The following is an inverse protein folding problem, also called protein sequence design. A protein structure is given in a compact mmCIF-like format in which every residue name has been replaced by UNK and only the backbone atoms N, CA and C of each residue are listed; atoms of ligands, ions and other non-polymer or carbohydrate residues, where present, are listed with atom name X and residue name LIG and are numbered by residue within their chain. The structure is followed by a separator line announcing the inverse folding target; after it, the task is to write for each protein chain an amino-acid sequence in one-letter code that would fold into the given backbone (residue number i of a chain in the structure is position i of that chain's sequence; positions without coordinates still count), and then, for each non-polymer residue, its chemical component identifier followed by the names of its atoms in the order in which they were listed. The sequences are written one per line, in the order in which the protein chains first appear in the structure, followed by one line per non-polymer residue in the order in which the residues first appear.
data_IF_238316240530
#
_entry.id   IF_238316240530
#
_cell.length_a   1.000
_cell.length_b   1.000
_cell.length_c   1.000
_cell.angle_alpha   90.00
_cell.angle_beta   90.00
_cell.angle_gamma   90.00
#
_symmetry.space_group_name_H-M   'P 1'
#
loop_
_entity.id
_entity.type
_entity.pdbx_description
1 polymer ?
#
# COMPACT_ATOMS: atom_id res chain seq x y z
N UNK A 1 12.96 -60.04 21.83
CA UNK A 1 13.68 -58.51 22.73
C UNK A 1 13.91 -57.64 22.33
N UNK A 2 12.97 -56.57 22.09
CA UNK A 2 13.44 -55.29 21.67
C UNK A 2 14.49 -54.31 21.40
N UNK A 3 15.25 -54.48 20.85
CA UNK A 3 17.04 -53.45 20.95
C UNK A 3 16.27 -52.21 20.95
N UNK A 4 16.31 -51.33 22.27
CA UNK A 4 16.30 -49.72 22.15
C UNK A 4 17.92 -49.48 22.15
N UNK A 5 18.00 -48.39 20.57
CA UNK A 5 18.80 -48.18 20.05
C UNK A 5 18.88 -46.64 21.06
N UNK A 6 19.73 -46.87 22.26
CA UNK A 6 19.96 -45.54 22.75
C UNK A 6 21.07 -44.61 21.92
N UNK A 7 20.02 -42.96 21.65
CA UNK A 7 21.06 -42.05 21.01
C UNK A 7 22.17 -41.93 22.00
N UNK A 8 23.53 -42.01 21.31
CA UNK A 8 24.67 -41.74 21.82
C UNK A 8 24.95 -40.30 21.78
N UNK A 9 25.43 -39.80 23.19
CA UNK A 9 25.60 -38.82 23.62
C UNK A 9 26.23 -37.61 22.18
N UNK A 10 27.27 -38.31 21.67
CA UNK A 10 28.02 -37.92 20.58
C UNK A 10 26.87 -37.74 19.64
N UNK A 11 26.18 -38.83 18.92
CA UNK A 11 25.27 -37.99 17.60
C UNK A 11 24.27 -37.36 18.33
N UNK A 12 23.73 -37.38 19.40
CA UNK A 12 22.99 -35.86 19.77
C UNK A 12 23.58 -34.68 20.15
N UNK A 13 24.81 -34.42 20.21
CA UNK A 13 25.59 -33.31 19.89
C UNK A 13 25.87 -33.02 18.38
N UNK A 14 26.17 -33.39 17.73
CA UNK A 14 26.52 -33.65 16.34
C UNK A 14 24.95 -32.91 15.45
N UNK A 15 24.02 -34.11 15.98
CA UNK A 15 22.48 -33.60 15.73
C UNK A 15 22.13 -31.86 15.75
N UNK A 16 22.67 -31.80 17.09
CA UNK A 16 22.13 -29.84 17.38
C UNK A 16 22.79 -29.49 16.61
N UNK A 17 24.11 -29.69 16.66
CA UNK A 17 24.90 -28.56 15.58
C UNK A 17 24.64 -28.42 14.22
N UNK A 18 23.81 -29.51 13.99
CA UNK A 18 23.27 -29.43 12.33
C UNK A 18 22.42 -28.77 12.31
N UNK A 19 21.22 -28.82 13.11
CA UNK A 19 19.70 -28.17 13.62
C UNK A 19 20.02 -27.03 13.52
N UNK A 20 21.03 -26.64 14.34
CA UNK A 20 21.46 -24.70 14.41
C UNK A 20 22.05 -24.49 13.11
N UNK A 21 22.72 -24.77 12.42
CA UNK A 21 23.42 -24.90 10.99
C UNK A 21 22.39 -24.56 9.71
N UNK A 22 21.48 -25.36 9.88
CA UNK A 22 20.09 -25.55 9.01
C UNK A 22 19.11 -24.16 9.80
N UNK A 23 19.02 -24.23 11.16
CA UNK A 23 17.82 -22.78 11.21
C UNK A 23 18.56 -21.63 10.62
N UNK A 24 20.23 -21.34 11.12
CA UNK A 24 20.44 -20.11 10.49
C UNK A 24 20.72 -19.84 9.34
N UNK A 25 20.34 -21.26 8.33
CA UNK A 25 20.46 -20.41 7.01
C UNK A 25 18.88 -20.73 6.51
N UNK A 26 17.95 -21.25 6.93
CA UNK A 26 16.64 -21.20 6.77
C UNK A 26 15.78 -19.68 7.03
N UNK A 27 16.63 -19.30 8.53
CA UNK A 27 16.27 -18.19 9.00
C UNK A 27 16.40 -16.92 7.83
N UNK A 28 17.90 -16.84 7.68
CA UNK A 28 17.99 -15.78 6.84
C UNK A 28 17.54 -15.48 5.65
N UNK A 29 17.56 -16.91 4.49
CA UNK A 29 16.61 -17.48 3.77
C UNK A 29 15.33 -17.09 3.87
N UNK A 30 14.96 -17.53 4.57
CA UNK A 30 13.19 -17.58 4.63
C UNK A 30 12.82 -16.12 4.93
N UNK A 31 13.53 -15.05 5.79
CA UNK A 31 13.04 -14.05 6.08
C UNK A 31 13.58 -13.05 4.61
N UNK A 32 14.41 -13.68 4.10
CA UNK A 32 14.63 -12.58 3.23
C UNK A 32 13.42 -12.93 1.80
N UNK A 33 12.61 -13.71 1.61
CA UNK A 33 11.79 -14.34 1.17
C UNK A 33 10.56 -14.09 1.45
N UNK A 34 10.27 -13.87 2.65
CA UNK A 34 9.18 -13.12 3.24
C UNK A 34 8.65 -12.06 3.25
N UNK A 35 10.24 -11.24 3.16
CA UNK A 35 10.04 -9.48 3.00
C UNK A 35 9.57 -9.66 1.61
N UNK A 36 10.69 -10.04 0.54
CA UNK A 36 10.18 -10.26 -1.04
C UNK A 36 8.41 -10.15 -1.18
N UNK A 37 8.21 -11.12 -0.47
CA UNK A 37 6.20 -11.62 -0.98
C UNK A 37 5.80 -10.37 -0.36
N UNK A 38 5.94 -9.81 0.72
CA UNK A 38 4.90 -8.45 1.83
C UNK A 38 5.30 -7.72 0.34
N UNK A 39 6.80 -6.82 -0.11
CA UNK A 39 6.94 -6.24 -1.27
C UNK A 39 5.87 -6.55 -2.03
N UNK A 40 5.73 -7.85 -2.67
CA UNK A 40 5.35 -7.77 -4.22
C UNK A 40 3.80 -7.73 -3.77
N UNK A 41 2.90 -8.34 -2.77
CA UNK A 41 1.80 -8.04 -2.06
C UNK A 41 1.31 -6.85 -2.15
N UNK A 42 2.49 -5.87 -1.37
CA UNK A 42 1.91 -4.54 -1.23
C UNK A 42 1.73 -3.82 -2.53
N UNK A 43 3.34 -4.07 -3.11
CA UNK A 43 3.01 -3.26 -4.49
C UNK A 43 1.68 -3.63 -5.51
N UNK A 44 1.48 -5.10 -5.21
CA UNK A 44 0.21 -5.69 -5.94
C UNK A 44 -1.32 -5.23 -6.01
N UNK A 45 -1.26 -4.97 -4.09
CA UNK A 45 -2.54 -4.34 -3.82
C UNK A 45 -2.98 -2.67 -4.47
N UNK A 46 -1.33 -1.67 -4.00
CA UNK A 46 -1.57 -0.33 -4.70
C UNK A 46 -1.57 -0.50 -6.02
N UNK A 47 -0.85 -1.61 -6.79
CA UNK A 47 -1.52 -1.20 -8.30
C UNK A 47 -2.91 -1.90 -8.58
N UNK A 48 -3.65 -2.29 -8.17
CA UNK A 48 -5.02 -2.68 -8.54
C UNK A 48 -5.72 -1.93 -7.75
N UNK A 49 -5.37 -1.31 -6.80
CA UNK A 49 -6.18 0.21 -5.83
C UNK A 49 -6.22 1.23 -7.51
N UNK A 50 -4.66 1.83 -7.80
CA UNK A 50 -4.42 2.74 -8.47
C UNK A 50 -5.31 2.43 -9.83
N UNK A 51 -5.14 1.33 -10.49
CA UNK A 51 -5.64 0.31 -12.02
C UNK A 51 -7.53 0.98 -12.00
N UNK A 52 -7.91 0.00 -10.28
CA UNK A 52 -9.67 0.24 -9.83
C UNK A 52 -10.11 1.61 -10.18
N UNK A 53 -9.37 2.73 -9.33
CA UNK A 53 -9.93 3.72 -9.33
C UNK A 53 -9.47 4.94 -10.60
N UNK A 54 -8.47 4.46 -11.42
CA UNK A 54 -8.56 5.29 -12.40
C UNK A 54 -9.39 5.38 -13.35
N UNK A 55 -10.42 4.56 -13.69
CA UNK A 55 -11.48 5.12 -14.87
C UNK A 55 -12.58 5.48 -14.15
N UNK A 56 -12.56 5.29 -12.51
CA UNK A 56 -13.68 6.79 -11.63
C UNK A 56 -12.84 8.02 -12.14
N UNK A 57 -11.79 8.19 -12.05
CA UNK A 57 -11.18 9.54 -12.09
C UNK A 57 -11.07 9.80 -13.41
N UNK A 58 -11.16 9.61 -14.47
CA UNK A 58 -11.13 9.95 -15.59
C UNK A 58 -12.69 10.41 -15.84
N UNK A 59 -13.67 9.70 -15.54
CA UNK A 59 -14.66 10.35 -15.70
C UNK A 59 -15.67 11.40 -14.82
N UNK A 60 -14.59 11.27 -13.50
CA UNK A 60 -14.68 12.84 -12.86
C UNK A 60 -14.46 13.80 -13.95
N UNK A 61 -13.22 13.48 -14.67
CA UNK A 61 -12.24 14.52 -15.55
C UNK A 61 -13.41 15.05 -16.53
N UNK A 62 -14.21 14.16 -17.27
CA UNK A 62 -14.74 14.00 -18.37
C UNK A 62 -16.18 14.81 -17.92
N UNK A 63 -16.63 14.37 -16.71
CA UNK A 63 -18.10 15.10 -16.46
C UNK A 63 -17.59 16.50 -15.79
N UNK A 64 -16.61 17.06 -15.43
CA UNK A 64 -15.96 17.99 -14.00
C UNK A 64 -16.06 19.25 -15.36
N UNK A 65 -15.33 18.95 -16.26
CA UNK A 65 -15.08 19.76 -17.62
C UNK A 65 -16.23 21.06 -17.79
N UNK A 66 -15.70 22.31 -17.96
CA UNK A 66 -16.73 22.97 -17.65
C UNK A 66 -17.84 23.11 -16.63
N UNK A 67 -17.99 22.60 -15.67
CA UNK A 67 -18.79 22.39 -14.74
C UNK A 67 -18.62 23.41 -13.64
N UNK A 68 -19.70 24.23 -12.74
CA UNK A 68 -19.29 24.56 -12.04
C UNK A 68 -18.45 23.99 -10.55
N UNK A 69 -18.42 24.93 -9.50
CA UNK A 69 -17.73 24.15 -8.47
C UNK A 69 -18.66 23.50 -7.43
N UNK A 70 -20.02 23.79 -7.68
CA UNK A 70 -20.89 22.71 -6.79
C UNK A 70 -21.15 21.56 -7.50
N UNK A 71 -21.50 21.41 -8.63
CA UNK A 71 -21.37 20.40 -9.64
C UNK A 71 -20.25 19.68 -9.52
N UNK A 72 -18.87 20.01 -8.92
CA UNK A 72 -17.68 19.49 -9.12
C UNK A 72 -17.39 18.97 -7.85
N UNK A 73 -18.04 19.45 -6.94
CA UNK A 73 -18.21 18.89 -5.36
C UNK A 73 -19.24 17.65 -5.57
N UNK A 74 -20.43 17.36 -6.06
CA UNK A 74 -21.28 16.38 -6.37
C UNK A 74 -20.56 15.40 -6.88
N UNK A 75 -19.74 15.48 -8.34
CA UNK A 75 -18.68 14.72 -8.73
C UNK A 75 -17.94 13.76 -8.23
N UNK A 76 -17.50 14.88 -7.11
CA UNK A 76 -16.64 14.08 -5.82
C UNK A 76 -16.96 13.26 -5.34
N UNK A 77 -18.28 13.31 -4.94
CA UNK A 77 -18.75 12.09 -4.12
C UNK A 77 -19.53 11.35 -5.00
N UNK A 78 -19.23 11.01 -6.41
CA UNK A 78 -19.78 10.34 -7.08
C UNK A 78 -18.40 9.19 -7.49
N UNK A 79 -17.29 9.96 -8.07
CA UNK A 79 -16.59 8.79 -8.72
C UNK A 79 -15.25 8.81 -7.12
N UNK A 80 -15.14 9.96 -6.43
CA UNK A 80 -13.96 9.81 -5.71
C UNK A 80 -14.20 8.91 -4.32
N UNK A 81 -13.63 7.84 -4.35
CA UNK A 81 -13.95 6.39 -3.39
C UNK A 81 -13.11 6.58 -2.10
N UNK A 82 -14.03 6.55 -1.13
CA UNK A 82 -13.31 6.34 -0.03
C UNK A 82 -14.08 7.67 0.72
N UNK A 83 -12.87 8.19 2.35
CA UNK A 83 -13.43 9.35 2.92
C UNK A 83 -12.35 9.88 2.86
N UNK A 84 -12.77 11.36 3.20
CA UNK A 84 -11.71 12.06 2.67
C UNK A 84 -10.70 11.76 4.32
N UNK A 85 -9.64 11.83 4.08
CA UNK A 85 -8.57 11.99 5.14
C UNK A 85 -8.96 13.43 5.97
N UNK A 86 -9.74 14.49 5.79
CA UNK A 86 -9.37 15.36 6.72
C UNK A 86 -10.87 14.82 7.69
N UNK A 87 -11.38 14.14 7.47
CA UNK A 87 -12.60 14.12 8.45
C UNK A 87 -12.37 12.67 9.29
N UNK A 88 -11.23 12.51 9.40
CA UNK A 88 -10.33 11.41 10.16
C UNK A 88 -8.90 11.40 10.31
N UNK A 89 -9.48 12.22 11.71
CA UNK A 89 -7.98 12.52 12.63
C UNK A 89 -7.16 11.49 13.11
N UNK A 90 -7.12 10.39 12.84
CA UNK A 90 -6.07 9.33 13.53
C UNK A 90 -5.24 8.62 11.37
N UNK A 91 -6.66 8.85 10.74
CA UNK A 91 -5.52 8.42 9.71
C UNK A 91 -4.84 9.90 8.73
N UNK A 92 -5.38 10.85 9.34
CA UNK A 92 -4.19 11.69 9.12
C UNK A 92 -3.19 11.95 9.16
N UNK A 93 -3.29 11.46 10.89
CA UNK A 93 -1.95 11.66 11.28
C UNK A 93 -0.78 11.16 10.76
N UNK A 94 -1.23 9.59 10.83
CA UNK A 94 -0.62 8.86 10.28
C UNK A 94 -0.14 8.94 9.23
N UNK A 95 -1.21 9.25 7.96
CA UNK A 95 -0.64 10.07 6.91
C UNK A 95 0.37 11.31 6.39
N UNK A 96 0.36 12.23 7.85
CA UNK A 96 1.29 12.78 8.06
C UNK A 96 2.59 12.28 8.33
N UNK A 97 2.85 11.20 9.07
CA UNK A 97 4.07 11.03 9.93
C UNK A 97 4.82 9.82 8.61
N UNK A 98 4.21 10.05 7.33
CA UNK A 98 4.88 9.48 6.14
C UNK A 98 5.55 10.35 5.47
N UNK A 99 5.50 11.45 5.59
CA UNK A 99 5.33 12.54 4.92
C UNK A 99 5.29 12.25 3.16
N UNK A 100 4.77 11.38 2.95
CA UNK A 100 4.03 11.33 1.28
C UNK A 100 3.56 12.27 0.44
N UNK A 101 2.88 13.59 1.11
CA UNK A 101 2.31 14.60 0.61
C UNK A 101 3.26 15.42 -0.06
N UNK A 102 4.52 15.63 0.78
CA UNK A 102 5.15 16.17 0.50
C UNK A 102 6.35 15.86 -0.98
N UNK A 103 7.01 14.17 -0.96
CA UNK A 103 7.14 13.22 -1.64
C UNK A 103 6.55 13.16 -3.23
N UNK A 104 5.13 13.61 -2.69
CA UNK A 104 4.18 13.19 -4.01
C UNK A 104 4.46 14.76 -4.46
N UNK A 105 4.52 15.61 -3.91
CA UNK A 105 4.24 17.26 -4.53
C UNK A 105 5.74 17.78 -4.50
N UNK A 106 6.85 17.35 -3.88
CA UNK A 106 8.12 18.05 -4.44
C UNK A 106 8.99 16.80 -5.32
N UNK A 107 8.72 15.50 -5.26
CA UNK A 107 9.87 14.93 -5.83
C UNK A 107 9.19 14.01 -6.98
N UNK A 108 8.01 13.49 -7.17
CA UNK A 108 7.24 12.41 -7.80
C UNK A 108 6.71 13.43 -9.20
N UNK A 109 5.83 14.06 -8.73
CA UNK A 109 5.18 14.89 -9.42
C UNK A 109 5.51 16.22 -9.38
N UNK A 110 6.93 16.62 -9.00
CA UNK A 110 7.43 17.87 -9.21
C UNK A 110 6.85 19.12 -10.00
N UNK A 111 7.47 18.88 -11.62
CA UNK A 111 7.24 19.18 -13.03
C UNK A 111 5.96 19.95 -13.49
N UNK A 112 4.90 18.82 -12.87
CA UNK A 112 3.78 19.20 -12.94
C UNK A 112 2.77 20.10 -12.38
N UNK A 113 3.36 20.10 -10.77
CA UNK A 113 2.52 21.04 -10.11
C UNK A 113 1.32 20.67 -10.08
N UNK A 114 0.67 19.59 -9.80
CA UNK A 114 -0.59 18.84 -9.43
C UNK A 114 -0.68 18.94 -8.53
N UNK A 115 -2.57 19.62 -8.29
CA UNK A 115 -2.67 19.59 -7.08
C UNK A 115 -3.60 18.03 -6.63
N UNK A 116 -3.47 17.58 -5.28
CA UNK A 116 -4.41 16.80 -4.90
C UNK A 116 -5.42 16.91 -3.29
N UNK A 117 -6.21 15.69 -4.10
CA UNK A 117 -6.94 15.54 -3.33
C UNK A 117 -6.90 14.05 -2.16
N UNK A 118 -7.16 14.03 -0.99
CA UNK A 118 -6.86 12.36 -0.49
C UNK A 118 -7.87 11.90 0.35
N UNK A 119 -7.89 10.75 -0.01
CA UNK A 119 -8.84 9.63 0.10
C UNK A 119 -8.50 8.53 0.76
N UNK A 120 -8.70 7.91 2.41
CA UNK A 120 -9.04 7.18 3.18
C UNK A 120 -9.69 6.06 2.20
N UNK A 121 -9.13 4.59 1.88
CA UNK A 121 -10.13 3.58 1.31
C UNK A 121 -10.12 2.42 2.55
N UNK A 122 -11.41 2.24 3.59
CA UNK A 122 -11.47 1.49 4.57
C UNK A 122 -11.70 0.24 3.74
N UNK A 123 -11.54 -1.16 4.53
CA UNK A 123 -11.74 -2.30 3.68
C UNK A 123 -13.17 -2.92 3.20
N UNK A 124 -14.62 -1.67 3.45
CA UNK A 124 -15.66 -1.95 2.63
C UNK A 124 -15.37 -1.23 1.34
N UNK A 125 -14.79 -0.18 1.17
CA UNK A 125 -14.67 0.69 0.13
C UNK A 125 -13.50 -0.44 -0.97
N UNK A 126 -12.38 -1.13 -0.32
CA UNK A 126 -11.12 -1.74 -1.24
C UNK A 126 -12.21 -3.52 -1.71
N UNK A 127 -13.34 -3.84 -1.01
CA UNK A 127 -14.32 -4.50 -1.26
C UNK A 127 -15.12 -4.31 -2.51
N UNK A 128 -15.26 -3.38 -2.22
CA UNK A 128 -16.39 -2.73 -3.35
C UNK A 128 -15.81 -2.71 -4.73
N UNK A 129 -14.18 -2.31 -4.84
CA UNK A 129 -13.07 -1.93 -5.96
C UNK A 129 -13.15 -3.76 -6.81
N UNK A 130 -13.73 -5.24 -5.74
CA UNK A 130 -13.07 -6.31 -6.18
C UNK A 130 -11.53 -6.71 -5.56
N UNK A 131 -11.33 -5.80 -4.39
CA UNK A 131 -10.31 -6.04 -3.60
C UNK A 131 -10.09 -6.77 -2.91
N UNK A 132 -10.25 -8.06 -2.32
CA UNK A 132 -10.32 -9.04 -1.39
C UNK A 132 -9.06 -9.39 -0.68
N UNK A 133 -8.93 -9.38 0.72
CA UNK A 133 -8.47 -9.90 1.61
C UNK A 133 -7.15 -8.60 1.83
N UNK A 134 -7.21 -7.75 1.48
CA UNK A 134 -6.93 -6.22 1.61
C UNK A 134 -7.74 -5.45 3.04
N UNK A 135 -6.53 -5.62 3.59
CA UNK A 135 -6.72 -4.88 5.41
C UNK A 135 -6.37 -3.77 4.99
N UNK A 136 -7.05 -2.61 5.32
CA UNK A 136 -6.61 -1.46 5.60
C UNK A 136 -6.79 -0.93 7.27
N UNK A 137 -5.99 -0.54 7.85
CA UNK A 137 -6.46 -1.20 9.49
C UNK A 137 -4.64 -0.12 10.00
N UNK A 138 -4.40 0.05 11.14
CA UNK A 138 -3.15 0.61 11.74
C UNK A 138 -2.45 -0.55 11.93
N UNK A 139 -2.68 -1.87 11.77
CA UNK A 139 -1.75 -3.13 11.50
C UNK A 139 -0.45 -2.97 10.48
N UNK A 140 -1.83 -3.15 9.30
CA UNK A 140 -1.26 -3.56 7.89
C UNK A 140 -1.39 -1.95 6.93
N UNK A 141 -1.11 -0.96 7.35
CA UNK A 141 -1.30 0.40 6.99
C UNK A 141 -2.72 0.94 6.30
N UNK A 142 -2.69 1.99 6.81
CA UNK A 142 -3.96 2.47 5.69
C UNK A 142 -4.00 2.85 4.39
N UNK A 143 -4.59 2.47 3.59
CA UNK A 143 -4.53 2.67 1.99
C UNK A 143 -5.09 4.07 1.94
N UNK A 144 -4.30 5.18 1.03
CA UNK A 144 -4.61 6.51 0.74
C UNK A 144 -4.32 6.62 -0.49
N UNK A 145 -5.49 7.26 -1.00
CA UNK A 145 -5.31 8.05 -2.65
C UNK A 145 -5.56 9.23 -2.66
N UNK A 146 -4.45 10.17 -3.65
CA UNK A 146 -4.23 10.71 -3.86
C UNK A 146 -4.87 10.92 -5.09
N UNK A 147 -6.29 11.58 -5.39
CA UNK A 147 -6.52 11.91 -6.76
C UNK A 147 -6.06 13.05 -7.31
N UNK A 148 -5.62 13.36 -8.53
CA UNK A 148 -5.49 14.31 -9.39
C UNK A 148 -6.57 15.53 -9.34
N UNK A 149 -6.43 16.48 -9.17
CA UNK A 149 -7.49 17.76 -9.31
C UNK A 149 -7.11 18.98 -10.82
N UNK A 150 -6.11 18.29 -11.66
CA UNK A 150 -5.82 18.80 -12.55
C UNK A 150 -6.40 18.24 -13.84
N UNK A 151 -6.84 19.02 -14.40
CA UNK A 151 -7.79 18.52 -15.72
C UNK A 151 -6.75 18.32 -17.54
N UNK A 152 -5.29 18.53 -16.96
CA UNK A 152 -3.78 18.48 -17.83
C UNK A 152 -3.54 16.74 -17.26
N UNK A 153 -3.90 16.44 -15.92
CA UNK A 153 -3.51 14.85 -15.76
C UNK A 153 -4.53 14.14 -15.11
N UNK A 154 -5.80 14.24 -15.83
CA UNK A 154 -6.58 13.37 -15.72
C UNK A 154 -7.01 11.84 -14.58
N UNK A 155 -5.95 11.18 -15.31
CA UNK A 155 -5.65 10.06 -14.89
C UNK A 155 -4.62 10.13 -13.47
N UNK A 156 -4.13 10.55 -13.39
CA UNK A 156 -3.26 11.00 -12.62
C UNK A 156 -3.60 10.75 -11.07
N UNK A 157 -3.16 9.24 -10.25
CA UNK A 157 -3.98 8.70 -9.25
C UNK A 157 -2.44 8.42 -8.53
N UNK A 158 -1.69 8.44 -7.03
CA UNK A 158 -0.70 7.95 -6.54
C UNK A 158 -1.87 7.13 -5.32
N UNK A 159 -1.04 5.99 -4.87
CA UNK A 159 -1.58 5.39 -3.90
C UNK A 159 -0.21 5.47 -3.11
N UNK A 160 -1.20 5.33 -1.50
CA UNK A 160 -0.49 5.40 -0.51
C UNK A 160 -0.66 4.49 0.86
N UNK A 161 0.33 3.89 1.09
CA UNK A 161 0.01 2.70 2.67
C UNK A 161 1.19 3.47 3.58
N UNK A 162 0.21 3.86 4.63
CA UNK A 162 0.70 4.27 5.80
C UNK A 162 1.61 3.51 6.70
N UNK A 163 2.01 1.96 6.48
CA UNK A 163 2.56 1.45 6.70
C UNK A 163 4.18 1.29 5.68
N UNK A 164 3.70 1.03 4.23
CA UNK A 164 5.14 0.73 3.85
C UNK A 164 5.89 -0.07 3.92
N UNK A 165 6.83 -0.03 2.61
CA UNK A 165 8.08 -0.96 2.82
C UNK A 165 9.43 -0.17 2.89
N UNK A 166 10.20 -0.45 4.11
CA UNK A 166 11.31 0.20 4.61
C UNK A 166 11.62 2.01 4.21
N UNK A 167 10.67 1.98 4.78
CA UNK A 167 10.11 3.80 4.83
C UNK A 167 9.89 4.58 3.43
N UNK A 168 9.10 3.70 2.66
CA UNK A 168 8.93 3.63 1.28
C UNK A 168 7.27 3.63 0.96
N UNK A 169 6.99 4.70 1.20
CA UNK A 169 4.92 4.63 0.82
C UNK A 169 4.49 4.94 0.15
N UNK A 170 4.76 5.63 -1.17
CA UNK A 170 4.02 5.69 -2.58
C UNK A 170 4.24 4.59 -3.23
N UNK A 171 3.44 3.83 -4.30
CA UNK A 171 3.38 3.12 -5.27
C UNK A 171 4.27 3.24 -6.20
N UNK A 172 4.17 4.73 -6.44
CA UNK A 172 6.04 5.45 -7.35
C UNK A 172 6.92 4.99 -7.22
N UNK A 173 7.31 5.36 -6.01
CA UNK A 173 8.53 4.66 -5.32
C UNK A 173 8.90 3.28 -5.03
N UNK A 174 7.85 2.55 -5.11
CA UNK A 174 8.08 1.24 -3.97
C UNK A 174 7.85 0.24 -5.99
N UNK A 175 7.61 0.93 -7.18
CA UNK A 175 7.75 0.50 -8.07
C UNK A 175 8.92 0.47 -8.85
N UNK A 176 9.98 1.67 -8.40
CA UNK A 176 11.43 1.81 -8.27
C UNK A 176 12.16 1.27 -7.56
N UNK A 177 12.29 0.23 -7.20
CA UNK A 177 12.98 -0.55 -5.96
C UNK A 177 13.03 -2.24 -6.32
#
# INVERSE_FOLDING_TARGET
MKKNSGITMISLAIMLVLLMILATITMYYGNSALDEAKLQDLKTNMLLIQASLRGNLEQYHFEANGADAAKKNELKNKYFKGKKISDNADVRNKFNQTNAENKINNEIYKEQNISFDYYYLDPSVLASLGIKNVNSNGKDGYYIVAYSLDDTYPNTIEVINTKGYRGIYTLTELMAI
#
